data_IF_296309458134
#
_entry.id   IF_296309458134
#
_cell.length_a   1.000
_cell.length_b   1.000
_cell.length_c   1.000
_cell.angle_alpha   90.00
_cell.angle_beta   90.00
_cell.angle_gamma   90.00
#
_symmetry.space_group_name_H-M   'P 1'
#
loop_
_entity.id
_entity.type
_entity.pdbx_description
1 polymer ?
#
# COMPACT_ATOMS: atom_id res chain seq x y z
N UNK A 1 -8.90 -3.40 5.90
CA UNK A 1 -10.06 -2.33 5.43
C UNK A 1 -10.89 -3.10 4.29
N UNK A 2 -12.05 -3.14 4.36
CA UNK A 2 -13.45 -3.91 3.77
C UNK A 2 -13.03 -3.46 2.39
N UNK A 3 -13.14 -3.93 1.24
CA UNK A 3 -13.41 -3.51 0.07
C UNK A 3 -14.33 -1.91 -0.10
N UNK A 4 -15.67 -2.20 0.56
CA UNK A 4 -16.46 -0.95 0.46
C UNK A 4 -16.09 0.28 0.60
N UNK A 5 -15.15 0.42 1.85
CA UNK A 5 -14.54 1.59 2.27
C UNK A 5 -13.12 2.22 2.04
N UNK A 6 -12.95 0.76 0.52
CA UNK A 6 -11.39 1.61 -0.05
C UNK A 6 -11.80 2.40 -0.97
N UNK A 7 -11.14 3.57 -1.36
CA UNK A 7 -11.83 4.18 -2.64
C UNK A 7 -10.50 4.33 -3.22
N UNK A 8 -10.14 4.14 -4.72
CA UNK A 8 -9.34 4.81 -5.56
C UNK A 8 -8.86 6.02 -5.42
N UNK A 9 -7.72 6.22 -5.47
CA UNK A 9 -7.28 7.47 -5.11
C UNK A 9 -6.90 8.45 -3.74
N UNK A 10 -7.38 7.79 -3.17
CA UNK A 10 -7.20 8.01 -1.70
C UNK A 10 -5.49 7.14 -0.81
N UNK A 11 -5.36 8.22 -0.12
CA UNK A 11 -4.08 7.53 0.93
C UNK A 11 -4.49 6.82 2.15
N UNK A 12 -3.70 5.22 2.44
CA UNK A 12 -3.60 4.78 3.25
C UNK A 12 -2.67 4.27 4.24
N UNK A 13 -2.89 4.14 5.52
CA UNK A 13 -1.27 3.46 5.91
C UNK A 13 -1.79 1.75 5.39
N UNK A 14 -0.62 1.28 4.69
CA UNK A 14 -0.52 -0.11 4.57
C UNK A 14 1.24 -0.51 4.82
N UNK A 15 0.55 -2.38 5.17
CA UNK A 15 1.90 -2.93 5.68
C UNK A 15 1.85 -4.49 4.73
N UNK A 16 3.34 -4.85 4.57
CA UNK A 16 3.59 -5.98 3.58
C UNK A 16 4.51 -6.33 4.33
N UNK A 17 4.73 -7.75 4.26
CA UNK A 17 5.68 -8.10 4.41
C UNK A 17 6.78 -8.48 3.28
N UNK A 18 7.03 -7.78 2.49
CA UNK A 18 7.88 -7.12 1.69
C UNK A 18 8.58 -5.91 2.03
N UNK A 19 8.04 -5.19 2.78
CA UNK A 19 8.64 -4.05 3.42
C UNK A 19 8.87 -4.59 5.23
N UNK A 20 9.65 -3.59 5.80
CA UNK A 20 10.07 -3.37 6.65
C UNK A 20 9.08 -2.92 8.28
N UNK A 21 8.50 -1.49 7.69
CA UNK A 21 7.66 -1.29 8.45
C UNK A 21 6.60 -0.96 7.62
N UNK A 22 5.61 -0.02 8.20
CA UNK A 22 4.45 0.06 7.44
C UNK A 22 4.36 1.65 6.62
N UNK A 23 4.18 1.94 5.93
CA UNK A 23 3.61 3.23 5.02
C UNK A 23 2.59 3.22 4.46
N UNK A 24 2.57 4.60 3.83
CA UNK A 24 1.40 4.63 3.11
C UNK A 24 1.50 5.13 1.29
N UNK A 25 0.11 4.78 0.62
CA UNK A 25 0.41 4.59 -0.30
C UNK A 25 -1.45 5.04 -0.60
N UNK A 26 -0.90 5.38 -1.99
CA UNK A 26 -2.38 6.02 -2.28
C UNK A 26 -3.20 4.87 -3.62
N UNK A 27 -4.31 4.43 -3.42
CA UNK A 27 -4.91 3.42 -3.98
C UNK A 27 -5.19 3.66 -5.45
N UNK A 28 -4.51 3.03 -6.49
CA UNK A 28 -4.90 3.36 -8.11
C UNK A 28 -6.18 2.06 -8.75
N UNK A 29 -5.79 1.10 -8.01
CA UNK A 29 -6.63 0.00 -8.55
C UNK A 29 -6.80 -1.07 -7.57
N UNK A 30 -8.22 -1.50 -7.67
CA UNK A 30 -9.14 -2.54 -5.92
C UNK A 30 -9.28 -3.81 -7.13
N UNK A 31 -8.74 -4.71 -6.73
CA UNK A 31 -9.16 -5.94 -6.70
C UNK A 31 -10.10 -6.49 -5.99
N UNK A 32 -10.27 -8.24 -6.45
CA UNK A 32 -10.98 -8.68 -5.99
C UNK A 32 -10.76 -9.00 -4.09
N UNK A 33 -9.52 -9.50 -3.96
CA UNK A 33 -8.94 -9.06 -2.24
C UNK A 33 -8.05 -8.27 -1.99
N UNK A 34 -7.34 -7.45 -2.71
CA UNK A 34 -6.38 -6.69 -2.75
C UNK A 34 -6.53 -5.57 -3.41
N UNK A 35 -5.43 -4.58 -3.10
CA UNK A 35 -5.62 -3.16 -3.93
C UNK A 35 -4.03 -2.96 -4.54
N UNK A 36 -3.58 -2.13 -5.95
CA UNK A 36 -2.42 -1.95 -5.85
C UNK A 36 -1.91 -0.36 -5.44
N UNK A 37 -1.26 -0.28 -4.93
CA UNK A 37 -0.77 1.56 -4.55
C UNK A 37 0.70 1.83 -4.57
N UNK A 38 -0.08 2.92 -4.99
CA UNK A 38 1.70 3.89 -5.21
C UNK A 38 1.90 4.14 -4.09
N UNK A 39 3.13 3.67 -3.78
CA UNK A 39 4.07 3.82 -2.18
C UNK A 39 4.40 5.26 -2.33
N UNK A 40 4.37 6.30 -1.21
CA UNK A 40 5.07 7.42 -1.10
C UNK A 40 5.33 8.00 0.24
N UNK A 41 5.22 7.65 0.85
CA UNK A 41 5.60 7.73 2.25
C UNK A 41 6.20 6.02 2.87
N UNK A 42 7.21 6.60 3.32
CA UNK A 42 8.01 4.76 4.09
C UNK A 42 9.52 5.28 4.57
N UNK A 43 9.84 4.18 5.11
CA UNK A 43 11.27 4.37 5.94
C UNK A 43 12.34 4.45 4.77
N UNK A 44 12.96 5.01 5.29
CA UNK A 44 14.46 4.59 4.57
C UNK A 44 15.23 3.44 4.76
N UNK A 45 15.01 2.60 5.76
CA UNK A 45 15.28 1.41 5.60
C UNK A 45 14.59 0.19 3.98
N UNK A 46 13.73 0.92 4.06
CA UNK A 46 12.33 0.37 2.81
C UNK A 46 12.77 1.04 1.64
N UNK A 47 13.74 2.13 1.65
CA UNK A 47 13.86 2.95 0.34
C UNK A 47 14.26 1.69 -0.79
N UNK A 48 15.45 1.12 -1.13
CA UNK A 48 15.87 0.20 -1.95
C UNK A 48 14.87 -0.92 -2.21
N UNK A 49 14.14 -1.55 -1.42
CA UNK A 49 12.65 -2.26 -1.70
C UNK A 49 11.87 -1.73 -2.90
N UNK A 50 11.31 -0.48 -2.24
CA UNK A 50 10.63 0.60 -2.75
C UNK A 50 10.83 0.93 -4.07
N UNK A 51 12.26 1.02 -4.20
CA UNK A 51 12.94 1.48 -5.71
C UNK A 51 12.77 0.21 -6.62
N UNK A 52 13.10 -1.37 -6.43
CA UNK A 52 13.29 -2.42 -6.73
C UNK A 52 11.58 -2.68 -7.33
N UNK A 53 10.21 -2.07 -6.60
CA UNK A 53 9.22 -2.66 -6.74
C UNK A 53 8.38 -0.90 -7.56
N UNK A 54 9.48 -0.35 -8.18
CA UNK A 54 8.70 1.22 -9.03
C UNK A 54 7.40 1.67 -8.44
N UNK A 55 8.16 1.91 -6.85
CA UNK A 55 6.90 2.58 -6.46
C UNK A 55 5.88 1.96 -6.19
N UNK A 56 5.53 0.69 -6.36
CA UNK A 56 4.13 0.01 -6.50
C UNK A 56 4.31 -1.57 -6.12
N UNK A 57 2.82 -1.27 -4.97
CA UNK A 57 2.65 -2.66 -4.76
C UNK A 57 1.29 -2.96 -4.62
N UNK A 58 1.41 -4.28 -4.32
CA UNK A 58 -0.29 -5.04 -3.97
C UNK A 58 -0.66 -4.92 -2.67
N UNK A 59 -1.66 -4.80 -2.59
CA UNK A 59 -1.52 -4.75 -0.25
C UNK A 59 -2.97 -5.75 -0.29
N UNK A 60 -2.83 -6.78 0.48
CA UNK A 60 -4.32 -7.12 0.51
C UNK A 60 -5.70 -6.57 1.77
N UNK A 61 -6.49 -6.54 1.46
CA UNK A 61 -7.58 -5.42 2.24
C UNK A 61 -7.14 -5.53 3.60
N UNK A 62 -7.10 -6.57 3.97
CA UNK A 62 -6.68 -6.81 5.78
C UNK A 62 -5.46 -6.13 5.97
N UNK A 63 -3.93 -5.72 5.19
CA UNK A 63 -3.27 -4.83 5.19
C UNK A 63 -3.73 -3.36 5.29
N UNK A 64 -4.75 -3.21 5.15
CA UNK A 64 -5.29 -1.89 4.54
C UNK A 64 -5.99 -1.20 5.51
N UNK A 65 -4.97 0.51 6.05
CA UNK A 65 -5.55 0.38 7.55
C UNK A 65 -5.95 1.93 7.19
N UNK A 66 -7.12 2.98 7.88
CA UNK A 66 -7.65 4.08 7.66
C UNK A 66 -6.06 5.08 7.71
N UNK A 67 -5.57 6.11 7.06
CA UNK A 67 -4.75 6.84 7.53
C UNK A 67 -4.70 7.88 8.55
#
# INVERSE_FOLDING_TARGET
MEADKIEVGQTYTCESPLLKKSFKGTVEKIYDLSVLVDVHEFEDTDAKKVDDLNGRLVVPFYSVNPS
#
